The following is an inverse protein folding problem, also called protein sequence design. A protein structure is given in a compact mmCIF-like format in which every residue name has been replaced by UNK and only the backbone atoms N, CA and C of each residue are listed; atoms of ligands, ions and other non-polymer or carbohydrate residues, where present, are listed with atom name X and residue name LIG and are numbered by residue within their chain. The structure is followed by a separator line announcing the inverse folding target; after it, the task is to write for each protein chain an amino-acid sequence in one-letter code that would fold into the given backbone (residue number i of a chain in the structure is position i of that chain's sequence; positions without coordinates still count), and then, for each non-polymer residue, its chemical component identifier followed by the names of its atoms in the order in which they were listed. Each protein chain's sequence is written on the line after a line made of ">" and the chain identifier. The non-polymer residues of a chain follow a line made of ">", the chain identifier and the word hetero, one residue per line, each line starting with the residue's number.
data_IF_088942574263
#
_entry.id   IF_088942574263
#
_cell.length_a   1.000
_cell.length_b   1.000
_cell.length_c   1.000
_cell.angle_alpha   90.00
_cell.angle_beta   90.00
_cell.angle_gamma   90.00
#
_symmetry.space_group_name_H-M   'P 1'
#
loop_
_entity.id
_entity.type
_entity.pdbx_description
1 polymer ?
#
# COMPACT_ATOMS: atom_id res chain seq x y z
N UNK A 1 -8.32 -12.06 6.42
CA UNK A 1 -8.72 -12.45 4.44
C UNK A 1 -8.88 -10.81 3.77
N UNK A 2 -8.54 -10.57 2.52
CA UNK A 2 -9.10 -9.71 1.87
C UNK A 2 -9.69 -10.65 0.52
N UNK A 3 -11.43 -10.23 0.18
CA UNK A 3 -11.28 -10.85 -0.79
C UNK A 3 -12.25 -10.13 -2.00
N UNK A 4 -11.67 -10.10 -3.17
CA UNK A 4 -12.40 -8.83 -4.46
C UNK A 4 -13.19 -10.16 -4.78
N UNK A 5 -14.44 -10.15 -5.20
CA UNK A 5 -14.86 -10.65 -6.52
C UNK A 5 -16.05 -9.95 -7.16
N UNK A 6 -15.48 -10.10 -8.95
CA UNK A 6 -15.62 -9.63 -9.96
C UNK A 6 -16.03 -8.08 -10.10
N UNK A 7 -14.82 -7.70 -9.27
CA UNK A 7 -14.98 -6.25 -9.44
C UNK A 7 -14.10 -5.29 -10.82
N UNK A 8 -15.54 -4.77 -11.02
CA UNK A 8 -15.48 -4.12 -12.39
C UNK A 8 -15.39 -2.23 -11.95
N UNK A 9 -14.52 -1.74 -12.77
CA UNK A 9 -14.80 -0.05 -12.61
C UNK A 9 -14.69 0.45 -13.97
N UNK A 10 -15.50 1.16 -14.33
CA UNK A 10 -16.43 2.11 -15.43
C UNK A 10 -16.37 3.77 -14.80
N UNK A 11 -16.01 4.23 -15.93
CA UNK A 11 -16.10 5.91 -16.00
C UNK A 11 -16.88 6.68 -17.22
N UNK A 12 -18.15 6.74 -17.52
CA UNK A 12 -18.66 6.53 -18.79
C UNK A 12 -18.75 5.32 -19.67
N UNK A 13 -18.35 5.50 -20.47
CA UNK A 13 -18.24 4.38 -21.35
C UNK A 13 -16.58 3.31 -21.48
N UNK A 14 -15.52 4.13 -20.77
CA UNK A 14 -14.51 3.79 -20.72
C UNK A 14 -14.27 2.82 -19.02
N UNK A 15 -14.38 1.32 -19.47
CA UNK A 15 -14.20 0.39 -17.99
C UNK A 15 -12.64 0.38 -18.25
N UNK A 16 -11.84 0.28 -16.92
CA UNK A 16 -10.89 0.69 -16.26
C UNK A 16 -10.28 -0.59 -15.83
N UNK A 17 -11.73 -1.49 -14.84
CA UNK A 17 -11.33 -2.46 -14.54
C UNK A 17 -12.39 -3.36 -14.86
N UNK A 18 -12.12 -4.76 -15.42
CA UNK A 18 -13.05 -5.75 -15.93
C UNK A 18 -12.90 -6.77 -14.92
N UNK A 19 -14.23 -7.19 -14.09
CA UNK A 19 -14.05 -8.36 -13.58
C UNK A 19 -13.11 -8.76 -12.67
N UNK A 20 -12.23 -8.34 -12.08
CA UNK A 20 -11.40 -8.35 -11.23
C UNK A 20 -11.35 -9.47 -10.00
N UNK A 21 -10.96 -10.77 -9.71
CA UNK A 21 -11.14 -11.77 -8.40
C UNK A 21 -9.88 -11.89 -8.24
N UNK A 22 -9.89 -11.65 -6.81
CA UNK A 22 -8.34 -12.45 -6.30
C UNK A 22 -8.59 -12.31 -4.31
N UNK A 23 -8.03 -12.91 -3.92
CA UNK A 23 -7.83 -13.03 -2.25
C UNK A 23 -6.29 -12.12 -1.83
N UNK A 24 -6.42 -11.62 -0.81
CA UNK A 24 -4.80 -12.06 0.06
C UNK A 24 -5.33 -12.13 1.00
N UNK A 25 -4.45 -13.09 1.69
CA UNK A 25 -4.40 -14.03 2.57
C UNK A 25 -3.28 -13.33 3.68
N UNK A 26 -3.76 -13.24 5.52
CA UNK A 26 -2.59 -12.88 6.24
C UNK A 26 -1.53 -13.53 6.10
N UNK A 27 -0.45 -11.87 6.06
CA UNK A 27 0.75 -12.68 5.49
C UNK A 27 1.19 -12.08 4.34
N UNK A 28 0.77 -11.97 3.40
CA UNK A 28 0.95 -12.07 2.36
C UNK A 28 1.34 -11.09 1.41
N UNK A 29 2.35 -10.66 0.88
CA UNK A 29 2.67 -9.38 -0.27
C UNK A 29 2.23 -9.84 -1.70
N UNK A 30 1.47 -8.72 -2.08
CA UNK A 30 0.76 -8.84 -3.21
C UNK A 30 1.32 -8.03 -4.21
N UNK A 31 2.14 -7.95 -5.59
CA UNK A 31 2.37 -7.13 -6.42
C UNK A 31 1.24 -6.90 -7.36
N UNK A 32 0.98 -5.29 -7.48
CA UNK A 32 0.36 -5.20 -8.87
C UNK A 32 1.14 -4.04 -9.94
N UNK A 33 1.18 -4.69 -10.94
CA UNK A 33 1.73 -4.41 -12.01
C UNK A 33 0.92 -3.97 -13.37
N UNK A 34 1.40 -3.31 -13.83
CA UNK A 34 0.06 -3.08 -15.30
C UNK A 34 1.13 -1.96 -15.94
N UNK A 35 0.47 -1.02 -17.15
CA UNK A 35 1.19 0.13 -17.98
C UNK A 35 0.42 1.12 -16.99
N UNK A 36 0.94 2.07 -17.81
CA UNK A 36 0.62 3.28 -16.91
C UNK A 36 -1.41 3.68 -17.00
N UNK A 37 -2.22 3.88 -16.28
CA UNK A 37 -3.72 4.17 -16.85
C UNK A 37 -4.06 2.83 -16.65
N UNK A 38 -3.38 1.25 -16.38
CA UNK A 38 -3.93 0.03 -16.63
C UNK A 38 -5.01 -0.01 -15.45
N UNK A 39 -5.07 1.25 -14.29
CA UNK A 39 -6.16 0.93 -13.47
C UNK A 39 -5.55 0.48 -11.62
N UNK A 40 -3.90 0.62 -11.73
CA UNK A 40 -3.57 -0.20 -10.35
C UNK A 40 -4.10 0.96 -9.47
N UNK A 41 -3.97 1.95 -9.36
CA UNK A 41 -4.32 3.19 -8.36
C UNK A 41 -5.86 3.11 -8.12
N UNK A 42 -6.66 3.07 -9.59
CA UNK A 42 -8.07 2.71 -9.43
C UNK A 42 -8.57 1.75 -8.36
N UNK A 43 -7.57 0.47 -8.50
CA UNK A 43 -7.66 -0.72 -7.80
C UNK A 43 -7.70 -0.23 -6.15
N UNK A 44 -6.43 0.40 -5.92
CA UNK A 44 -6.16 0.77 -4.45
C UNK A 44 -6.77 1.77 -3.91
N UNK A 45 -7.37 2.78 -4.38
CA UNK A 45 -8.87 3.92 -4.80
C UNK A 45 -9.89 3.22 -3.69
N UNK A 46 -10.29 2.14 -4.47
CA UNK A 46 -12.05 1.03 -4.37
C UNK A 46 -11.44 0.62 -3.02
N UNK A 47 -10.26 0.14 -3.19
CA UNK A 47 -10.39 -1.09 -1.57
C UNK A 47 -10.01 -0.03 -0.76
N UNK A 48 -9.18 0.85 -0.76
CA UNK A 48 -8.95 1.97 0.44
C UNK A 48 -10.70 2.79 0.88
N UNK A 49 -11.38 2.46 -0.21
CA UNK A 49 -12.98 2.86 -0.16
C UNK A 49 -13.04 3.99 0.21
N UNK A 50 -11.97 4.94 -0.95
CA UNK A 50 -12.01 6.24 -1.35
C UNK A 50 -13.16 6.36 -2.95
N UNK A 51 -13.03 5.27 -3.40
CA UNK A 51 -13.38 5.06 -4.40
C UNK A 51 -15.24 3.91 -4.40
N UNK A 52 -16.02 3.93 -4.99
CA UNK A 52 -17.16 2.83 -5.13
C UNK A 52 -16.73 1.98 -6.64
N UNK A 53 -17.12 1.04 -6.46
CA UNK A 53 -16.22 0.12 -7.65
C UNK A 53 -18.29 0.17 -8.54
N UNK A 54 -17.97 0.14 -9.81
CA UNK A 54 -19.54 0.16 -10.82
C UNK A 54 -20.15 -1.18 -10.47
N UNK A 55 -19.64 -2.41 -10.33
CA UNK A 55 -20.32 -4.01 -10.12
C UNK A 55 -18.91 -4.81 -9.01
N UNK A 56 -19.43 -5.73 -8.59
CA UNK A 56 -18.65 -6.69 -7.79
C UNK A 56 -18.45 -6.25 -6.38
N UNK A 57 -17.79 -7.07 -5.64
CA UNK A 57 -18.23 -7.16 -3.94
C UNK A 57 -16.33 -7.05 -3.53
N UNK A 58 -16.63 -6.64 -2.15
CA UNK A 58 -14.96 -6.50 -1.76
C UNK A 58 -15.15 -7.13 -0.16
N UNK A 59 -14.84 -7.55 0.13
CA UNK A 59 -14.62 -8.18 1.52
C UNK A 59 -13.43 -8.02 2.37
N UNK A 60 -13.12 -7.59 3.56
CA UNK A 60 -12.43 -7.70 4.33
C UNK A 60 -12.53 -8.18 5.85
N UNK A 61 -11.93 -9.11 6.04
CA UNK A 61 -12.18 -9.92 7.71
C UNK A 61 -13.93 -10.16 7.60
N UNK A 62 -14.56 -10.73 6.15
CA UNK A 62 -16.03 -10.96 6.13
C UNK A 62 -17.31 -10.09 6.25
N UNK A 63 -16.27 -8.47 6.66
CA UNK A 63 -16.81 -7.29 6.19
C UNK A 63 -17.22 -6.87 4.52
N UNK A 64 -18.53 -6.03 4.11
CA UNK A 64 -18.05 -5.77 3.35
C UNK A 64 -18.26 -4.39 2.66
N UNK A 65 -17.16 -4.34 2.40
CA UNK A 65 -16.15 -3.00 2.28
C UNK A 65 -17.43 -1.44 1.56
N UNK A 66 -18.18 -2.26 0.88
CA UNK A 66 -19.17 -0.69 0.77
C UNK A 66 -20.17 -0.88 1.17
N UNK A 67 -20.92 -1.38 2.57
CA UNK A 67 -21.81 -1.03 3.15
C UNK A 67 -20.85 -0.98 4.59
N UNK A 68 -19.88 -1.07 5.11
CA UNK A 68 -18.86 -1.18 6.30
C UNK A 68 -17.84 0.34 6.36
N UNK A 69 -17.85 0.87 5.78
CA UNK A 69 -17.00 1.47 5.42
C UNK A 69 -16.43 2.12 6.42
N UNK A 70 -16.77 2.55 7.34
CA UNK A 70 -15.72 3.12 8.73
C UNK A 70 -15.19 1.95 9.39
N UNK A 71 -15.91 1.00 9.72
CA UNK A 71 -15.10 -0.29 10.23
C UNK A 71 -13.96 -0.75 9.36
N UNK A 72 -14.27 -0.67 7.70
CA UNK A 72 -12.82 -1.16 7.07
C UNK A 72 -11.82 -0.50 7.07
N UNK A 73 -12.01 0.90 7.16
CA UNK A 73 -10.91 2.42 7.67
C UNK A 73 -10.10 2.20 8.54
N UNK A 74 -10.53 1.87 9.33
CA UNK A 74 -10.13 1.22 10.82
C UNK A 74 -8.91 0.31 10.44
N UNK A 75 -8.88 -1.30 9.99
CA UNK A 75 -8.56 -1.93 9.17
C UNK A 75 -7.60 -1.54 7.99
N UNK A 76 -7.53 -0.46 7.46
CA UNK A 76 -6.77 0.26 6.06
C UNK A 76 -5.52 1.08 6.36
N UNK A 77 -3.97 0.81 6.23
CA UNK A 77 -3.20 1.47 6.23
C UNK A 77 -3.11 1.78 4.45
N UNK A 78 -3.15 3.00 4.28
CA UNK A 78 -2.82 3.64 2.69
C UNK A 78 -1.83 5.07 2.65
N UNK A 79 -1.00 4.28 1.78
CA UNK A 79 0.23 5.41 1.54
C UNK A 79 0.06 5.02 -0.41
N UNK A 80 -0.32 6.68 -0.48
CA UNK A 80 -0.40 7.24 -2.03
C UNK A 80 0.96 7.63 -2.58
N UNK A 81 1.00 7.58 -3.88
CA UNK A 81 1.52 7.92 -4.34
C UNK A 81 2.56 9.28 -4.26
N UNK A 82 1.69 10.42 -3.88
CA UNK A 82 1.95 11.72 -3.62
C UNK A 82 2.41 11.51 -1.87
N UNK A 83 3.23 12.31 -1.91
CA UNK A 83 3.67 12.01 -0.47
C UNK A 83 2.77 13.37 0.54
N UNK A 84 2.01 13.03 1.60
CA UNK A 84 0.92 13.55 2.31
C UNK A 84 1.25 13.81 3.91
N UNK A 85 2.65 14.30 3.52
CA UNK A 85 3.22 15.39 4.94
C UNK A 85 3.28 16.52 5.55
N UNK A 86 3.11 16.92 6.23
CA UNK A 86 3.70 18.86 6.55
C UNK A 86 5.08 18.58 6.70
N UNK A 87 5.97 19.52 5.50
CA UNK A 87 7.58 19.82 5.01
C UNK A 87 7.48 20.98 6.49
N UNK A 88 7.02 21.50 6.63
CA UNK A 88 7.37 22.74 7.73
C UNK A 88 7.07 22.46 9.17
N UNK A 89 6.77 20.96 9.28
CA UNK A 89 6.91 20.19 10.99
C UNK A 89 7.56 19.61 10.92
N UNK A 90 8.19 18.97 12.33
CA UNK A 90 9.09 17.84 12.25
C UNK A 90 8.78 16.65 12.44
N UNK A 91 9.50 15.80 11.93
CA UNK A 91 9.07 14.10 12.03
C UNK A 91 8.20 14.16 13.59
N UNK A 92 8.03 13.84 14.68
CA UNK A 92 7.42 14.46 15.84
C UNK A 92 5.84 15.06 15.40
N UNK A 93 6.03 16.26 15.28
CA UNK A 93 4.43 17.40 15.03
C UNK A 93 4.41 16.20 13.90
N UNK A 94 4.32 15.73 12.18
CA UNK A 94 3.57 14.63 11.94
C UNK A 94 2.68 13.99 12.68
N UNK A 95 4.17 13.17 13.12
CA UNK A 95 3.19 11.93 13.70
C UNK A 95 2.14 12.29 14.81
N UNK A 96 2.34 13.19 15.67
CA UNK A 96 1.29 13.26 16.65
C UNK A 96 0.34 13.88 15.86
N UNK A 97 0.55 14.56 15.12
CA UNK A 97 -0.42 15.24 14.15
C UNK A 97 -1.67 14.09 13.51
N UNK A 98 -0.91 13.03 12.83
CA UNK A 98 -1.88 12.03 12.35
C UNK A 98 -2.15 11.01 13.49
N UNK A 99 -1.53 11.01 14.04
CA UNK A 99 -2.44 10.17 15.47
C UNK A 99 -3.16 10.71 16.27
N UNK A 100 -3.32 12.25 16.20
CA UNK A 100 -4.82 12.57 16.72
C UNK A 100 -6.28 12.48 15.43
N UNK A 101 -5.54 12.15 14.84
CA UNK A 101 -6.58 11.81 13.16
C UNK A 101 -6.94 10.37 13.25
N UNK A 102 -6.21 9.56 14.10
CA UNK A 102 -6.04 7.85 14.27
C UNK A 102 -7.11 7.63 14.80
N UNK A 103 -7.53 5.94 14.43
CA UNK A 103 -8.78 5.59 15.68
C UNK A 103 -8.15 5.12 16.54
N UNK A 104 -6.71 4.82 16.74
CA UNK A 104 -6.41 4.06 17.65
C UNK A 104 -5.04 5.07 18.63
N UNK A 105 -5.49 5.18 19.51
CA UNK A 105 -4.26 6.73 19.92
C UNK A 105 -2.87 5.33 20.39
N UNK A 106 -2.01 6.11 20.41
CA UNK A 106 -0.46 6.12 21.01
C UNK A 106 0.67 6.55 21.55
N UNK A 107 0.73 6.53 22.67
CA UNK A 107 1.84 7.35 22.96
C UNK A 107 3.12 7.76 22.47
N UNK A 108 3.34 8.83 22.49
CA UNK A 108 4.82 9.33 21.74
C UNK A 108 5.63 8.46 21.80
N UNK A 109 6.22 7.80 22.90
CA UNK A 109 7.48 6.11 22.61
C UNK A 109 7.00 5.50 21.42
N UNK A 110 5.62 5.37 21.46
CA UNK A 110 5.25 4.48 20.36
C UNK A 110 5.35 5.09 19.33
N UNK A 111 4.58 6.52 18.79
CA UNK A 111 4.88 6.94 17.59
C UNK A 111 6.95 7.05 17.32
N UNK A 112 7.36 7.50 18.25
CA UNK A 112 8.68 7.30 17.53
C UNK A 112 9.23 6.46 18.06
N UNK A 113 8.59 5.00 18.29
CA UNK A 113 9.57 3.63 17.81
C UNK A 113 9.17 3.34 16.17
N UNK A 114 7.72 3.34 16.10
CA UNK A 114 7.53 3.40 14.26
C UNK A 114 8.23 3.35 13.84
N UNK A 115 8.94 5.31 13.71
CA UNK A 115 10.19 5.70 12.73
C UNK A 115 11.49 5.12 12.74
N UNK A 116 11.86 4.56 14.14
CA UNK A 116 13.27 3.93 14.16
C UNK A 116 13.19 2.84 13.87
N UNK A 117 11.71 1.73 13.44
CA UNK A 117 11.91 0.71 13.13
C UNK A 117 11.85 0.71 11.58
N UNK A 118 11.96 1.93 10.97
CA UNK A 118 12.13 2.17 9.99
C UNK A 118 13.22 2.61 9.33
N UNK A 119 14.55 2.64 10.47
CA UNK A 119 15.85 3.53 10.11
C UNK A 119 15.31 4.94 10.31
N UNK A 120 14.49 5.53 10.43
CA UNK A 120 13.98 6.97 11.02
C UNK A 120 14.55 7.37 12.11
N UNK A 121 15.76 8.21 12.29
CA UNK A 121 16.08 8.64 13.57
C UNK A 121 16.51 10.00 13.44
N UNK A 122 15.06 10.77 12.81
CA UNK A 122 15.09 12.01 12.51
C UNK A 122 14.31 12.66 13.20
N UNK A 123 13.88 12.53 14.63
CA UNK A 123 12.63 12.94 15.37
C UNK A 123 12.43 14.11 15.48
N UNK A 124 13.16 15.34 15.72
CA UNK A 124 13.44 16.54 16.20
C UNK A 124 14.17 17.19 14.38
N UNK A 125 14.14 16.59 14.05
CA UNK A 125 14.26 17.35 12.49
C UNK A 125 13.10 18.07 11.15
N UNK A 126 13.02 19.13 10.98
CA UNK A 126 11.99 19.50 9.81
C UNK A 126 12.14 18.74 9.30
N UNK A 127 10.55 18.19 8.00
CA UNK A 127 10.56 17.42 7.65
C UNK A 127 11.21 17.75 6.27
N UNK A 128 11.14 19.03 5.32
CA UNK A 128 12.05 19.73 4.43
C UNK A 128 13.39 19.65 4.43
N UNK A 129 14.01 18.96 5.74
CA UNK A 129 14.93 18.72 5.07
C UNK A 129 15.78 17.19 5.11
N UNK A 130 14.57 16.77 4.89
CA UNK A 130 14.74 14.59 4.72
C UNK A 130 14.92 14.66 3.16
N UNK A 131 15.82 13.64 3.10
CA UNK A 131 15.77 12.62 1.62
C UNK A 131 14.25 12.49 1.22
N UNK A 132 13.91 12.67 -0.04
CA UNK A 132 13.08 11.70 -0.20
C UNK A 132 12.84 10.13 0.05
N UNK A 133 14.31 9.51 0.28
CA UNK A 133 13.64 8.08 1.17
C UNK A 133 13.39 8.44 2.59
N UNK A 134 13.90 9.22 3.69
CA UNK A 134 13.40 9.65 4.86
C UNK A 134 12.02 10.27 4.52
N UNK A 135 11.46 10.55 3.81
CA UNK A 135 10.39 11.20 3.78
C UNK A 135 9.24 10.33 3.68
N UNK A 136 9.90 8.72 2.48
CA UNK A 136 8.87 8.03 2.40
C UNK A 136 8.56 7.65 3.58
N UNK A 137 9.52 6.88 4.00
CA UNK A 137 9.98 6.45 5.45
C UNK A 137 8.83 6.74 6.45
N UNK A 138 8.66 8.18 6.62
CA UNK A 138 7.58 9.18 7.52
C UNK A 138 5.92 8.64 7.04
N UNK A 139 6.18 8.69 6.08
CA UNK A 139 4.86 8.70 5.56
C UNK A 139 3.82 6.94 5.58
N UNK A 140 4.99 5.96 5.37
CA UNK A 140 4.72 5.20 5.94
C UNK A 140 4.64 4.77 7.27
N UNK A 141 5.29 5.20 7.56
CA UNK A 141 5.08 5.33 9.72
C UNK A 141 3.82 5.99 9.74
N UNK A 142 3.34 6.84 9.64
CA UNK A 142 2.08 7.45 9.20
C UNK A 142 0.93 6.24 9.41
N UNK A 143 1.10 5.57 8.00
CA UNK A 143 0.31 4.90 7.68
C UNK A 143 -0.04 3.66 8.81
N UNK A 144 0.87 3.76 9.54
CA UNK A 144 1.09 2.28 10.42
C UNK A 144 0.30 2.80 11.93
N UNK A 145 0.26 3.93 12.36
CA UNK A 145 -0.48 4.19 13.49
C UNK A 145 -1.30 3.71 14.18
N UNK A 146 -2.80 3.66 13.52
CA UNK A 146 -3.71 2.95 13.81
C UNK A 146 -3.76 1.12 13.63
N UNK A 147 -2.62 0.64 13.41
CA UNK A 147 -2.05 -0.61 13.34
C UNK A 147 -3.11 -1.73 12.62
N UNK A 148 -2.66 -0.76 11.08
CA UNK A 148 -3.62 -1.86 9.96
C UNK A 148 -3.75 -2.82 9.63
N UNK A 149 -4.05 -4.10 9.53
CA UNK A 149 -4.49 -5.10 9.25
C UNK A 149 -4.23 -5.31 7.39
N UNK A 150 -4.56 -4.38 6.87
CA UNK A 150 -4.17 -4.77 5.16
C UNK A 150 -3.42 -2.94 4.65
N UNK A 151 -2.44 -3.06 4.44
CA UNK A 151 -1.85 -2.28 3.49
C UNK A 151 -1.61 -2.22 2.17
N UNK A 152 -1.72 -0.97 1.83
CA UNK A 152 -2.42 -0.43 0.11
C UNK A 152 -1.35 0.43 0.13
N UNK A 153 -0.09 0.43 -1.16
CA UNK A 153 1.31 1.04 -0.92
C UNK A 153 1.25 1.29 -2.80
N UNK A 154 0.74 2.80 -2.73
CA UNK A 154 0.87 2.79 -4.32
C UNK A 154 2.51 3.47 -4.76
N UNK A 155 3.28 2.48 -4.97
CA UNK A 155 4.54 3.49 -5.70
C UNK A 155 5.23 4.20 -4.42
N UNK A 156 5.35 3.00 -3.43
CA UNK A 156 5.96 3.55 -2.21
C UNK A 156 7.55 4.17 -2.01
N UNK A 157 8.28 3.36 -3.15
CA UNK A 157 9.95 3.39 -3.19
C UNK A 157 10.06 4.39 -4.87
N UNK A 158 9.08 5.05 -5.35
CA UNK A 158 9.35 5.66 -6.55
C UNK A 158 10.69 7.18 -6.17
N UNK A 159 11.63 7.40 -6.82
CA UNK A 159 12.42 8.24 -6.78
C UNK A 159 13.40 8.15 -5.46
N UNK A 160 13.90 7.08 -4.64
CA UNK A 160 14.23 7.27 -3.85
C UNK A 160 15.60 6.52 -4.15
N UNK A 161 16.15 6.07 -3.28
CA UNK A 161 18.01 5.67 -3.39
C UNK A 161 17.46 4.21 -2.95
N UNK A 162 18.61 3.33 -3.36
CA UNK A 162 18.45 2.23 -3.27
C UNK A 162 18.62 1.63 -2.23
N UNK A 163 19.24 2.42 -1.39
CA UNK A 163 19.64 1.81 0.24
C UNK A 163 18.23 2.00 1.39
N UNK A 164 17.14 3.08 1.20
CA UNK A 164 16.17 3.35 1.51
C UNK A 164 15.01 2.53 1.05
N UNK A 165 15.19 1.95 -0.23
CA UNK A 165 14.72 1.09 -0.61
C UNK A 165 14.50 -0.65 -0.13
N UNK A 166 15.44 -0.99 0.06
CA UNK A 166 15.84 -2.17 0.37
C UNK A 166 15.53 -1.81 2.11
N UNK A 167 15.57 -1.49 2.74
CA UNK A 167 15.23 -0.83 4.38
C UNK A 167 13.55 -1.01 4.11
N UNK A 168 12.80 -0.15 3.42
CA UNK A 168 11.46 -0.25 3.37
C UNK A 168 10.86 -1.59 2.72
N UNK A 169 11.71 -2.59 1.79
CA UNK A 169 11.18 -3.47 1.65
C UNK A 169 11.23 -4.99 2.88
N UNK A 170 12.58 -4.50 3.76
CA UNK A 170 12.86 -5.93 4.67
C UNK A 170 11.72 -4.86 5.39
N UNK A 171 11.54 -3.90 5.92
CA UNK A 171 10.35 -3.87 7.34
C UNK A 171 8.56 -4.39 6.32
N UNK A 172 8.28 -3.86 5.40
CA UNK A 172 7.28 -4.60 4.63
C UNK A 172 7.94 -6.57 4.56
N UNK A 173 7.99 -7.03 4.38
CA UNK A 173 8.44 -8.38 4.53
C UNK A 173 8.51 -8.73 6.19
N UNK A 174 8.90 -8.00 6.97
CA UNK A 174 8.54 -8.31 8.33
C UNK A 174 7.39 -8.25 9.08
N UNK A 175 6.85 -6.95 8.62
CA UNK A 175 5.14 -6.55 8.85
C UNK A 175 4.35 -7.84 8.21
N UNK A 176 4.39 -8.00 6.91
CA UNK A 176 3.56 -9.16 6.30
C UNK A 176 4.25 -10.64 7.35
N UNK A 177 5.45 -11.17 7.25
CA UNK A 177 5.81 -12.42 7.66
C UNK A 177 5.33 -13.05 9.11
N UNK A 178 5.82 -11.32 10.48
CA UNK A 178 5.89 -11.48 11.41
C UNK A 178 4.20 -11.11 12.21
N UNK A 179 3.80 -10.35 11.57
CA UNK A 179 2.67 -9.82 12.18
C UNK A 179 1.42 -10.41 11.44
N UNK A 180 1.45 -10.79 10.46
CA UNK A 180 0.79 -11.48 9.44
C UNK A 180 -0.35 -10.06 8.78
N UNK A 181 0.24 -8.60 8.62
CA UNK A 181 -0.42 -8.25 7.91
C UNK A 181 -0.32 -8.55 6.11
N UNK A 182 -1.35 -7.94 5.45
CA UNK A 182 -1.86 -7.88 4.08
C UNK A 182 -0.87 -7.00 3.51
N UNK A 183 -0.40 -6.91 2.17
CA UNK A 183 -0.09 -5.91 1.34
C UNK A 183 -0.09 -5.92 0.19
N UNK A 184 -0.84 -4.60 -0.58
CA UNK A 184 -0.72 -4.98 -1.56
C UNK A 184 -0.10 -3.49 -1.71
N UNK A 185 1.14 -3.96 -3.12
CA UNK A 185 2.08 -3.28 -3.83
C UNK A 185 2.49 -2.75 -5.03
N UNK A 186 2.01 -1.14 -5.25
CA UNK A 186 2.68 -1.39 -6.69
C UNK A 186 4.21 -0.60 -7.23
N UNK A 187 4.50 -1.20 -8.09
CA UNK A 187 5.98 -0.62 -8.19
C UNK A 187 5.99 -0.89 -9.75
N UNK A 188 6.89 0.23 -10.22
CA UNK A 188 7.45 0.30 -11.89
C UNK A 188 8.65 -0.48 -12.00
N UNK A 189 9.44 -1.24 -10.79
CA UNK A 189 10.98 -1.88 -10.75
C UNK A 189 10.67 -3.40 -10.49
N UNK A 190 10.61 -3.94 -12.01
CA UNK A 190 9.99 -5.71 -11.98
C UNK A 190 11.09 -6.18 -10.57
N UNK A 191 12.34 -6.01 -10.90
CA UNK A 191 13.16 -6.44 -9.91
C UNK A 191 12.37 -6.29 -8.21
N UNK A 192 12.28 -5.37 -8.07
CA UNK A 192 11.36 -5.24 -6.60
C UNK A 192 10.54 -6.06 -6.86
N UNK A 193 9.41 -5.61 -7.11
CA UNK A 193 8.16 -7.08 -7.33
C UNK A 193 8.68 -8.08 -7.45
N UNK A 194 9.59 -9.04 -8.17
CA UNK A 194 10.03 -10.14 -8.13
C UNK A 194 10.21 -10.24 -6.67
N UNK A 195 11.31 -9.61 -6.22
CA UNK A 195 11.88 -9.99 -5.05
C UNK A 195 10.58 -9.59 -3.57
N UNK A 196 10.44 -8.74 -3.54
CA UNK A 196 9.69 -8.54 -2.42
C UNK A 196 7.99 -9.00 -2.29
N UNK A 197 7.15 -9.45 -3.26
CA UNK A 197 5.73 -9.77 -3.63
C UNK A 197 6.02 -11.77 -3.72
N UNK A 198 4.58 -12.15 -2.86
CA UNK A 198 4.46 -13.67 -3.15
C UNK A 198 4.02 -13.94 -4.47
N UNK A 199 2.88 -13.02 -4.80
CA UNK A 199 2.17 -13.31 -5.88
C UNK A 199 1.92 -11.55 -6.80
N UNK A 200 1.81 -11.75 -7.64
CA UNK A 200 1.77 -11.08 -9.04
C UNK A 200 0.35 -10.69 -9.46
N UNK A 201 -0.22 -9.49 -9.72
CA UNK A 201 -1.88 -9.15 -10.44
C UNK A 201 -0.74 -8.76 -11.45
N UNK A 202 -1.36 -8.86 -12.82
CA UNK A 202 -1.18 -8.14 -13.86
C UNK A 202 -2.60 -7.40 -14.25
N UNK A 203 -2.43 -5.88 -14.07
CA UNK A 203 -3.68 -5.43 -14.80
C UNK A 203 -3.87 -4.97 -15.83
N UNK A 204 -4.60 -5.09 -16.62
CA UNK A 204 -4.28 -4.54 -18.73
C UNK A 204 -3.77 -4.96 -19.73
N UNK A 205 -4.15 -5.07 -20.54
CA UNK A 205 -4.05 -6.00 -21.91
C UNK A 205 -2.48 -6.43 -22.32
N UNK A 206 -1.62 -5.57 -21.77
CA UNK A 206 0.11 -5.39 -22.17
C UNK A 206 0.61 -6.97 -21.87
N UNK A 207 1.11 -7.61 -23.15
CA UNK A 207 1.35 -8.54 -22.66
C UNK A 207 3.19 -8.47 -21.92
N UNK A 208 3.58 -7.83 -22.19
CA UNK A 208 5.19 -7.37 -21.74
C UNK A 208 5.57 -7.54 -20.50
N UNK A 209 4.19 -7.22 -18.84
CA UNK A 209 4.70 -7.69 -17.75
C UNK A 209 4.14 -8.99 -17.45
N UNK A 210 3.39 -9.78 -18.14
CA UNK A 210 3.70 -11.39 -17.75
C UNK A 210 4.63 -11.86 -18.72
N UNK A 211 5.33 -11.67 -19.93
CA UNK A 211 6.55 -12.11 -20.15
C UNK A 211 7.61 -11.95 -19.63
N UNK A 212 7.96 -10.84 -19.07
CA UNK A 212 8.94 -10.70 -18.00
C UNK A 212 9.04 -11.40 -16.61
N UNK A 213 7.65 -11.23 -16.43
CA UNK A 213 7.44 -12.49 -14.97
C UNK A 213 7.83 -13.99 -15.11
N UNK A 214 7.00 -14.73 -16.55
CA UNK A 214 6.91 -15.84 -16.27
C UNK A 214 8.22 -16.41 -15.81
N UNK A 215 9.14 -16.17 -15.91
CA UNK A 215 10.68 -16.47 -14.96
C UNK A 215 11.01 -16.29 -14.06
N UNK A 216 9.86 -15.60 -12.96
CA UNK A 216 9.81 -15.13 -11.48
C UNK A 216 9.85 -16.42 -10.73
N UNK A 217 9.19 -17.47 -11.18
CA UNK A 217 8.67 -18.97 -10.38
C UNK A 217 7.54 -18.28 -9.47
N UNK A 218 7.35 -16.79 -9.97
CA UNK A 218 5.73 -16.33 -8.95
C UNK A 218 4.60 -17.06 -9.45
N UNK A 219 3.32 -17.29 -8.69
CA UNK A 219 1.91 -17.05 -9.29
C UNK A 219 1.36 -15.55 -9.98
N UNK A 220 1.04 -15.48 -11.03
CA UNK A 220 0.43 -14.17 -11.79
C UNK A 220 -0.64 -14.64 -12.12
N UNK A 221 -1.80 -13.78 -12.14
CA UNK A 221 -3.39 -13.49 -12.15
C UNK A 221 -3.09 -12.34 -13.21
N UNK A 222 -3.91 -12.27 -14.45
CA UNK A 222 -3.64 -11.09 -15.36
C UNK A 222 -5.74 -11.45 -15.46
N UNK A 223 -5.68 -9.95 -15.39
CA UNK A 223 -6.94 -9.09 -15.85
C UNK A 223 -7.28 -8.23 -16.75
#
# INVERSE_FOLDING_TARGET
>A
MLKVTTLTKAYGKKTVLDQISFSVQPGEIIGLVGENGAGKSTLLNILATLQKPTNGSIHLHDKLCQKEKQSIRKAIGYVPQDIAIWEEFTVEENMIFFEKLAWKKLEIKALRQLCLDMALDKWKEPVKTLSGGMKRKLNLAISLIHDPTLLLLDEPTVGIDLKSRKEIGAYLRELASAQGKMILYTSHDMDEIIHLCDRIICIGDDPFYEEILIDSGKEILSF
#
